data_IF_761935067242
#
_entry.id   IF_761935067242
#
_cell.length_a   1.000
_cell.length_b   1.000
_cell.length_c   1.000
_cell.angle_alpha   90.00
_cell.angle_beta   90.00
_cell.angle_gamma   90.00
#
_symmetry.space_group_name_H-M   'P 1'
#
loop_
_entity.id
_entity.type
_entity.pdbx_description
1 polymer ?
#
# COMPACT_ATOMS: atom_id res chain seq x y z
N UNK A 1 -9.79 -17.32 22.27
CA UNK A 1 -10.21 -16.12 21.17
C UNK A 1 -11.58 -16.12 21.67
N UNK A 2 -12.60 -14.89 22.05
CA UNK A 2 -13.73 -14.75 21.77
C UNK A 2 -14.32 -14.74 20.49
N UNK A 3 -15.75 -14.84 20.60
CA UNK A 3 -16.38 -15.13 19.10
C UNK A 3 -16.79 -13.52 18.39
N UNK A 4 -16.33 -12.32 19.00
CA UNK A 4 -16.06 -10.93 18.66
C UNK A 4 -15.29 -10.36 18.19
N UNK A 5 -13.78 -10.94 18.77
CA UNK A 5 -12.78 -11.15 17.77
C UNK A 5 -12.74 -11.97 16.37
N UNK A 6 -13.27 -13.03 16.71
CA UNK A 6 -13.12 -13.78 15.05
C UNK A 6 -14.59 -13.06 14.26
N UNK A 7 -15.24 -12.27 14.54
CA UNK A 7 -16.30 -11.60 13.75
C UNK A 7 -15.38 -10.64 13.26
N UNK A 8 -14.37 -9.57 14.24
CA UNK A 8 -13.49 -8.62 13.47
C UNK A 8 -12.68 -8.90 12.63
N UNK A 9 -11.78 -10.07 12.95
CA UNK A 9 -10.66 -10.90 12.22
C UNK A 9 -11.16 -11.09 10.86
N UNK A 10 -12.43 -11.46 10.85
CA UNK A 10 -13.15 -12.20 9.20
C UNK A 10 -13.40 -10.87 8.61
N UNK A 11 -13.71 -9.85 9.42
CA UNK A 11 -14.46 -8.35 8.76
C UNK A 11 -12.94 -7.60 8.04
N UNK A 12 -12.10 -7.66 8.74
CA UNK A 12 -10.86 -7.01 8.04
C UNK A 12 -9.79 -7.71 6.96
N UNK A 13 -10.13 -9.43 7.23
CA UNK A 13 -9.90 -10.05 5.72
C UNK A 13 -10.51 -9.89 4.62
N UNK A 14 -12.19 -9.65 4.64
CA UNK A 14 -12.48 -9.07 3.73
C UNK A 14 -12.39 -7.86 3.19
N UNK A 15 -11.96 -6.82 4.16
CA UNK A 15 -11.75 -5.52 3.77
C UNK A 15 -10.30 -5.43 3.15
N UNK A 16 -9.52 -6.39 3.48
CA UNK A 16 -8.14 -6.73 2.27
C UNK A 16 -8.61 -6.99 1.06
N UNK A 17 -9.32 -7.89 1.25
CA UNK A 17 -9.62 -8.63 -0.50
C UNK A 17 -10.39 -7.58 -1.22
N UNK A 18 -11.42 -7.39 -0.63
CA UNK A 18 -12.02 -5.43 -1.69
C UNK A 18 -10.89 -4.73 -1.64
N UNK A 19 -10.24 -4.16 -1.06
CA UNK A 19 -9.21 -3.30 -1.14
C UNK A 19 -8.34 -3.51 -2.56
N UNK A 20 -7.61 -4.89 -2.20
CA UNK A 20 -6.61 -5.18 -3.35
C UNK A 20 -7.48 -5.40 -4.87
N UNK A 21 -8.62 -5.66 -5.09
CA UNK A 21 -9.55 -5.51 -6.16
C UNK A 21 -9.69 -4.35 -6.54
N UNK A 22 -10.03 -2.97 -5.25
CA UNK A 22 -9.78 -1.80 -6.20
C UNK A 22 -9.17 -0.92 -6.62
N UNK A 23 -7.44 -1.57 -5.47
CA UNK A 23 -6.21 -1.03 -6.05
C UNK A 23 -5.77 -1.38 -7.31
N UNK A 24 -6.55 -2.86 -7.61
CA UNK A 24 -6.14 -2.93 -8.94
C UNK A 24 -6.48 -2.20 -10.64
N UNK A 25 -7.88 -1.61 -10.18
CA UNK A 25 -8.43 -0.38 -11.03
C UNK A 25 -7.99 0.87 -11.11
N UNK A 26 -7.67 1.24 -9.59
CA UNK A 26 -6.93 2.59 -9.38
C UNK A 26 -5.80 2.39 -10.03
N UNK A 27 -4.68 1.61 -9.94
CA UNK A 27 -3.64 1.72 -10.36
C UNK A 27 -3.52 1.55 -11.94
N UNK A 28 -4.70 1.00 -12.43
CA UNK A 28 -4.45 1.35 -13.90
C UNK A 28 -5.38 2.45 -14.55
N UNK A 29 -5.45 3.46 -13.68
CA UNK A 29 -6.62 4.49 -13.88
C UNK A 29 -4.97 5.90 -14.29
N UNK A 30 -4.13 5.40 -12.89
CA UNK A 30 -2.78 6.24 -12.73
C UNK A 30 -1.90 6.27 -14.15
N UNK A 31 -2.78 5.54 -15.17
CA UNK A 31 -1.68 5.43 -16.10
C UNK A 31 -1.06 6.68 -16.68
N UNK A 32 -2.07 7.59 -17.11
CA UNK A 32 -1.69 9.29 -18.00
C UNK A 32 -0.55 10.40 -16.82
N UNK A 33 -1.36 9.81 -15.57
CA UNK A 33 -0.44 10.27 -14.48
C UNK A 33 1.25 10.05 -14.51
N UNK A 34 1.18 8.94 -14.46
CA UNK A 34 2.19 8.06 -14.11
C UNK A 34 3.34 8.77 -15.46
N UNK A 35 2.62 8.56 -16.53
CA UNK A 35 3.81 8.94 -17.77
C UNK A 35 4.12 10.26 -17.44
N UNK A 36 3.04 11.24 -16.98
CA UNK A 36 3.58 12.77 -16.99
C UNK A 36 4.92 13.10 -15.47
N UNK A 37 4.57 11.92 -14.57
CA UNK A 37 5.29 11.62 -13.50
C UNK A 37 6.44 11.42 -13.65
N UNK A 38 7.50 10.54 -14.85
CA UNK A 38 7.85 9.59 -15.18
C UNK A 38 9.23 10.63 -15.75
N UNK A 39 8.28 12.12 -16.54
CA UNK A 39 9.40 12.83 -17.10
C UNK A 39 8.99 14.38 -16.26
N UNK A 40 8.41 14.72 -15.36
CA UNK A 40 8.39 15.92 -14.47
C UNK A 40 9.09 15.78 -13.21
N UNK A 41 9.00 14.57 -12.83
CA UNK A 41 9.76 13.79 -11.27
C UNK A 41 11.18 13.01 -10.77
N UNK A 42 11.63 13.54 -11.48
CA UNK A 42 13.26 12.49 -12.09
C UNK A 42 13.77 12.34 -10.86
N UNK A 43 14.81 11.39 -10.66
CA UNK A 43 15.49 11.54 -9.23
C UNK A 43 16.09 12.06 -9.06
N UNK A 44 16.31 12.66 -7.74
CA UNK A 44 17.25 14.18 -7.33
C UNK A 44 18.27 13.41 -6.21
N UNK A 45 19.29 12.90 -6.74
CA UNK A 45 20.34 12.01 -5.80
C UNK A 45 19.15 10.41 -4.88
N UNK A 46 18.36 10.53 -5.17
CA UNK A 46 16.97 9.02 -4.67
C UNK A 46 17.85 7.83 -5.30
N UNK A 47 18.02 6.58 -4.61
CA UNK A 47 18.22 5.08 -4.99
C UNK A 47 17.60 5.06 -5.97
N UNK A 48 15.43 5.14 -6.05
CA UNK A 48 14.89 4.99 -6.52
C UNK A 48 13.77 6.11 -7.09
N UNK A 49 13.59 6.38 -8.25
CA UNK A 49 12.56 7.08 -8.55
C UNK A 49 11.57 7.00 -7.71
N UNK A 50 10.73 7.80 -8.05
CA UNK A 50 9.51 8.21 -7.19
C UNK A 50 8.61 6.62 -7.71
N UNK A 51 8.65 6.44 -8.64
CA UNK A 51 7.24 5.65 -9.71
C UNK A 51 8.05 4.22 -9.08
N UNK A 52 9.45 3.95 -9.02
CA UNK A 52 9.89 2.54 -8.46
C UNK A 52 9.67 2.53 -7.17
N UNK A 53 9.63 3.70 -6.41
CA UNK A 53 9.48 3.48 -4.46
C UNK A 53 7.86 2.77 -4.56
N UNK A 54 6.89 3.22 -5.69
CA UNK A 54 5.93 3.20 -5.17
C UNK A 54 5.54 1.81 -5.84
N UNK A 55 6.24 1.05 -6.69
CA UNK A 55 5.73 -0.26 -7.39
C UNK A 55 6.34 -1.29 -6.67
N UNK A 56 7.89 -1.03 -5.42
CA UNK A 56 8.08 -1.78 -4.36
C UNK A 56 7.04 -1.72 -3.57
N UNK A 57 6.78 -0.82 -2.88
CA UNK A 57 5.21 -1.37 -2.19
C UNK A 57 4.09 -1.65 -2.73
N UNK A 58 3.98 -1.35 -3.54
CA UNK A 58 3.08 -2.43 -4.39
C UNK A 58 2.85 -3.56 -4.25
N UNK A 59 4.00 -4.02 -4.92
CA UNK A 59 4.46 -5.34 -5.07
C UNK A 59 4.07 -6.14 -3.52
N UNK A 60 4.96 -5.29 -2.44
CA UNK A 60 4.81 -5.94 -1.10
C UNK A 60 3.62 -6.37 -0.60
N UNK A 61 2.72 -4.90 -0.62
CA UNK A 61 1.73 -4.65 0.26
C UNK A 61 1.01 -5.74 -0.59
N UNK A 62 0.90 -5.68 -2.00
CA UNK A 62 -0.84 -6.46 -2.57
C UNK A 62 -0.15 -8.25 -2.55
N UNK A 63 1.27 -8.48 -2.08
CA UNK A 63 1.59 -10.27 -2.06
C UNK A 63 0.97 -10.18 -1.13
N UNK A 64 1.46 -9.80 0.03
CA UNK A 64 0.58 -9.92 2.10
C UNK A 64 -0.76 -9.77 1.76
N UNK A 65 -1.59 -9.04 1.01
CA UNK A 65 -2.76 -8.95 0.87
C UNK A 65 -3.22 -10.40 0.39
N UNK A 66 -2.71 -10.52 -0.53
CA UNK A 66 -2.94 -12.27 -1.46
C UNK A 66 -2.86 -13.22 -0.95
N UNK A 67 -1.80 -13.39 0.03
CA UNK A 67 -1.61 -14.69 0.92
C UNK A 67 -2.92 -14.54 2.08
N UNK A 68 -3.23 -13.41 2.86
CA UNK A 68 -4.15 -13.29 3.64
C UNK A 68 -5.65 -13.62 2.97
N UNK A 69 -5.96 -12.66 1.77
CA UNK A 69 -6.73 -12.86 1.52
C UNK A 69 -7.03 -14.84 0.98
N UNK A 70 -6.02 -14.98 0.06
CA UNK A 70 -6.06 -16.43 -0.57
C UNK A 70 -6.40 -17.53 1.09
N UNK A 71 -5.83 -17.44 1.73
CA UNK A 71 -5.31 -18.65 2.90
C UNK A 71 -5.43 -18.47 4.27
N UNK A 72 -6.19 -17.25 4.80
CA UNK A 72 -5.95 -16.79 6.09
C UNK A 72 -4.79 -16.48 6.93
N UNK A 73 -3.74 -16.58 6.27
CA UNK A 73 -2.49 -16.56 7.08
C UNK A 73 -1.28 -15.81 6.17
N UNK A 74 -0.33 -15.37 6.97
CA UNK A 74 1.16 -15.03 5.89
C UNK A 74 2.50 -15.80 6.35
N UNK A 75 3.34 -16.19 5.28
CA UNK A 75 5.06 -16.69 5.97
C UNK A 75 5.15 -15.53 6.65
N UNK A 76 6.12 -15.99 7.65
CA UNK A 76 6.91 -15.16 8.47
C UNK A 76 6.33 -13.47 8.68
N UNK A 77 5.17 -14.23 9.60
CA UNK A 77 4.51 -13.10 9.84
C UNK A 77 5.28 -11.88 10.68
N UNK A 78 5.57 -12.28 11.94
CA UNK A 78 6.77 -11.61 12.38
C UNK A 78 7.55 -10.27 11.65
N UNK A 79 8.41 -11.50 10.84
CA UNK A 79 8.96 -10.02 9.94
C UNK A 79 8.18 -9.14 8.52
N UNK A 80 7.40 -9.69 8.17
CA UNK A 80 6.09 -9.37 7.94
C UNK A 80 5.70 -7.99 8.73
N UNK A 81 5.22 -8.34 9.86
CA UNK A 81 4.89 -7.08 10.79
C UNK A 81 6.07 -6.06 10.42
N UNK A 82 7.08 -6.03 11.19
CA UNK A 82 8.61 -5.68 11.37
C UNK A 82 8.42 -4.92 10.38
N UNK A 83 8.25 -5.13 9.12
CA UNK A 83 8.44 -4.54 7.58
C UNK A 83 7.34 -3.49 7.35
N UNK A 84 6.13 -3.67 7.61
CA UNK A 84 5.29 -2.97 7.51
C UNK A 84 5.44 -1.95 8.39
N UNK A 85 5.52 -1.81 9.69
CA UNK A 85 5.98 -1.13 10.64
C UNK A 85 6.75 0.09 10.29
N UNK A 86 8.12 -0.43 9.36
CA UNK A 86 8.76 0.32 8.78
C UNK A 86 8.81 1.28 7.80
N UNK A 87 7.71 0.61 6.85
CA UNK A 87 6.86 1.14 5.38
C UNK A 87 6.18 1.95 5.72
N UNK A 88 6.72 3.29 6.40
CA UNK A 88 5.63 4.22 6.50
C UNK A 88 5.87 4.96 5.21
N UNK A 89 4.87 5.36 4.11
CA UNK A 89 4.59 5.30 3.05
C UNK A 89 4.81 6.86 2.83
N UNK A 90 4.57 7.23 3.40
CA UNK A 90 4.35 9.15 3.43
C UNK A 90 6.27 9.65 3.63
N UNK A 91 6.45 8.37 4.92
CA UNK A 91 7.95 8.89 4.72
C UNK A 91 9.48 8.46 3.80
N UNK A 92 8.64 7.52 3.02
CA UNK A 92 9.61 8.00 1.51
C UNK A 92 9.68 8.91 0.91
N UNK A 93 10.81 9.34 0.68
CA UNK A 93 11.21 10.56 0.66
C UNK A 93 10.74 11.22 -0.75
N UNK A 94 11.34 10.79 -1.81
CA UNK A 94 10.22 10.56 -3.29
C UNK A 94 8.60 11.12 -2.97
N UNK A 95 8.21 10.13 -2.22
CA UNK A 95 6.96 9.73 -2.57
C UNK A 95 6.14 11.06 -1.32
N UNK A 96 6.48 11.14 -0.43
CA UNK A 96 6.16 12.63 0.71
C UNK A 96 6.81 13.30 -0.30
N UNK A 97 7.49 14.04 -0.73
CA UNK A 97 7.86 15.46 -1.63
C UNK A 97 6.26 15.38 -2.64
N UNK A 98 6.41 14.31 -3.38
CA UNK A 98 5.62 14.41 -4.47
C UNK A 98 4.21 14.52 -4.18
N UNK A 99 3.94 13.69 -2.82
CA UNK A 99 2.54 13.78 -2.32
C UNK A 99 1.82 15.22 -1.62
N UNK A 100 2.83 16.10 -0.99
CA UNK A 100 2.56 17.04 -0.43
C UNK A 100 2.99 18.34 -1.38
N UNK A 101 3.54 17.97 -2.61
CA UNK A 101 4.28 19.75 -3.04
C UNK A 101 3.10 19.72 -4.59
N UNK A 102 2.33 18.43 -4.95
CA UNK A 102 1.50 18.99 -6.28
C UNK A 102 0.19 19.01 -5.76
N UNK A 103 -0.54 19.76 -5.27
CA UNK A 103 -1.26 19.91 -4.41
C UNK A 103 -2.41 20.10 -6.00
N UNK A 104 -3.33 19.81 -5.56
CA UNK A 104 -4.69 19.58 -6.60
C UNK A 104 -4.18 19.46 -8.04
N UNK A 105 -3.06 18.37 -8.43
CA UNK A 105 -2.43 17.32 -9.41
C UNK A 105 -2.56 16.29 -8.82
N UNK A 106 -2.49 15.70 -10.13
CA UNK A 106 -2.41 13.66 -9.31
C UNK A 106 -2.89 13.06 -8.44
N UNK A 107 -4.05 13.91 -8.71
CA UNK A 107 -5.63 13.22 -7.72
C UNK A 107 -5.26 12.34 -7.72
N UNK A 108 -5.49 10.55 -9.29
CA UNK A 108 -5.50 9.50 -9.14
C UNK A 108 -4.17 9.00 -8.33
N UNK A 109 -2.53 9.06 -8.65
CA UNK A 109 -1.99 8.82 -8.07
C UNK A 109 -1.80 8.93 -6.73
N UNK A 110 -2.18 10.38 -5.39
CA UNK A 110 -2.21 10.74 -4.63
C UNK A 110 -3.47 9.33 -4.09
N UNK A 111 -4.21 9.37 -4.64
CA UNK A 111 -5.44 8.19 -4.38
C UNK A 111 -5.16 7.33 -4.15
N UNK A 112 -4.75 6.41 -5.24
CA UNK A 112 -3.48 5.50 -5.29
C UNK A 112 -2.32 4.80 -4.16
N UNK A 113 -1.62 5.84 -3.54
CA UNK A 113 -0.36 5.93 -2.69
C UNK A 113 -1.60 6.36 -1.36
N UNK A 114 -2.35 6.60 -1.15
CA UNK A 114 -3.80 6.61 0.11
C UNK A 114 -3.65 5.18 0.42
N UNK A 115 -4.51 4.90 -0.72
CA UNK A 115 -5.03 3.20 -0.61
C UNK A 115 -4.27 2.31 -0.59
N UNK A 116 -2.78 2.27 -0.85
CA UNK A 116 -1.25 1.84 -0.68
C UNK A 116 -1.23 1.64 0.95
N UNK A 117 -1.16 2.86 1.70
CA UNK A 117 -0.75 2.82 3.01
C UNK A 117 -1.97 2.53 4.35
N UNK A 118 -3.35 3.03 3.68
CA UNK A 118 -4.25 2.16 4.05
C UNK A 118 -4.25 0.65 4.35
N UNK A 119 -4.52 -0.07 2.89
CA UNK A 119 -3.74 -1.55 2.59
C UNK A 119 -3.03 -2.02 4.13
N UNK A 120 -1.67 -1.07 4.17
CA UNK A 120 -0.44 -1.59 5.25
C UNK A 120 -0.74 -1.61 6.85
N UNK A 121 -2.03 -0.26 6.79
CA UNK A 121 -2.64 -0.40 8.18
C UNK A 121 -3.53 -1.68 8.20
N UNK A 122 -4.37 -2.03 7.16
CA UNK A 122 -5.21 -3.38 7.56
C UNK A 122 -4.55 -4.08 7.61
N UNK A 123 -3.51 -4.83 7.02
CA UNK A 123 -2.50 -5.54 7.19
C UNK A 123 -2.16 -5.68 8.59
N UNK A 124 -1.58 -4.65 9.13
CA UNK A 124 -0.96 -4.72 10.51
C UNK A 124 -1.71 -4.76 11.32
N UNK A 125 -3.44 -4.15 11.40
CA UNK A 125 -4.46 -4.89 12.37
C UNK A 125 -4.29 -6.16 12.25
N UNK A 126 -4.72 -7.15 11.02
CA UNK A 126 -5.04 -8.21 10.97
C UNK A 126 -4.00 -8.69 11.71
N UNK A 127 -2.67 -8.54 11.25
CA UNK A 127 -1.51 -9.88 11.47
C UNK A 127 -1.54 -9.44 13.30
N UNK A 128 -2.16 -8.42 13.89
CA UNK A 128 -2.08 -7.78 15.30
C UNK A 128 -2.83 -8.49 16.16
N UNK A 129 -4.01 -8.57 15.59
CA UNK A 129 -5.13 -9.45 16.27
C UNK A 129 -5.21 -10.50 16.07
N UNK A 130 -4.56 -11.60 15.05
CA UNK A 130 -4.34 -12.74 15.12
C UNK A 130 -3.61 -13.66 16.22
#
# INVERSE_FOLDING_TARGET
>A
MTEAILNEQELTKINIAQLLSQLTKAYQNTRSERKEIATKFPPENEEFSLLEEIELLTVNLRGYASQIAATGQIVNQEQVISQLQAMRVFSVSPIGKFYFSSNGKYEQMKDYIRMLDYLRLLLLEYLQSA
#
